data_IF_302356616769
#
_entry.id   IF_302356616769
#
_cell.length_a   1.000
_cell.length_b   1.000
_cell.length_c   1.000
_cell.angle_alpha   90.00
_cell.angle_beta   90.00
_cell.angle_gamma   90.00
#
_symmetry.space_group_name_H-M   'P 1'
#
loop_
_entity.id
_entity.type
_entity.pdbx_description
1 polymer ?
#
# COMPACT_ATOMS: atom_id res chain seq x y z
N UNK A 1 -3.84 44.94 19.26
CA UNK A 1 -3.76 44.13 19.04
C UNK A 1 -2.71 43.24 19.48
N UNK A 2 -3.39 41.69 20.67
CA UNK A 2 -2.32 40.91 21.33
C UNK A 2 -1.70 40.40 19.68
N UNK A 3 -0.70 40.26 20.29
CA UNK A 3 0.75 39.46 19.99
C UNK A 3 0.18 38.23 20.65
N UNK A 4 -0.23 36.95 19.72
CA UNK A 4 -0.56 35.53 20.11
C UNK A 4 1.09 35.11 19.95
N UNK A 5 1.55 34.58 21.21
CA UNK A 5 2.67 33.90 21.51
C UNK A 5 2.22 32.52 20.82
N UNK A 6 3.19 32.21 19.83
CA UNK A 6 3.18 30.75 18.85
C UNK A 6 3.37 30.12 20.36
N UNK A 7 3.29 29.42 20.15
CA UNK A 7 3.91 28.30 21.07
C UNK A 7 4.70 27.39 20.46
N UNK A 8 6.25 26.63 20.95
CA UNK A 8 6.98 25.71 19.80
C UNK A 8 6.22 24.70 19.33
N UNK A 9 6.53 24.52 18.13
CA UNK A 9 6.14 23.66 17.18
C UNK A 9 6.69 22.46 17.46
N UNK A 10 6.37 21.20 18.54
CA UNK A 10 6.41 19.95 18.57
C UNK A 10 7.35 19.40 17.24
N UNK A 11 8.37 18.71 17.52
CA UNK A 11 9.59 18.33 16.02
C UNK A 11 8.15 16.61 16.25
N UNK A 12 8.50 16.24 14.87
CA UNK A 12 7.89 15.51 14.03
C UNK A 12 7.74 14.31 14.92
N UNK A 13 9.52 13.93 15.59
CA UNK A 13 9.65 12.70 16.24
C UNK A 13 9.04 12.57 17.61
N UNK A 14 8.93 14.22 18.41
CA UNK A 14 8.10 13.88 19.64
C UNK A 14 6.68 13.79 19.34
N UNK A 15 6.21 14.18 18.09
CA UNK A 15 4.85 13.73 18.10
C UNK A 15 4.58 12.51 18.12
N UNK A 16 5.08 11.68 16.77
CA UNK A 16 5.35 9.99 17.21
C UNK A 16 5.80 9.82 17.94
N UNK A 17 6.49 9.63 18.88
CA UNK A 17 6.89 9.09 20.23
C UNK A 17 5.69 9.70 21.34
N UNK A 18 4.76 10.30 21.05
CA UNK A 18 4.22 10.85 22.04
C UNK A 18 2.40 9.78 21.50
N UNK A 19 2.38 9.90 20.50
CA UNK A 19 1.50 8.76 19.51
C UNK A 19 1.59 7.29 20.17
N UNK A 20 3.12 7.30 20.06
CA UNK A 20 3.33 5.44 20.66
C UNK A 20 3.15 5.10 21.71
N UNK A 21 3.07 6.36 22.77
CA UNK A 21 3.46 6.10 24.29
C UNK A 21 1.77 6.27 24.23
N UNK A 22 0.74 6.97 24.04
CA UNK A 22 -0.44 7.25 24.16
C UNK A 22 -1.05 5.84 23.46
N UNK A 23 -0.86 5.76 22.85
CA UNK A 23 -1.08 3.71 21.98
C UNK A 23 -1.04 2.59 23.31
N UNK A 24 0.55 2.59 23.78
CA UNK A 24 0.86 1.78 24.89
C UNK A 24 -0.33 2.01 25.90
N UNK A 25 -0.50 3.29 26.25
CA UNK A 25 -1.29 3.68 27.36
C UNK A 25 -2.50 2.73 27.43
N UNK A 26 -3.48 2.96 26.40
CA UNK A 26 -4.44 2.26 25.76
C UNK A 26 -4.42 1.19 25.47
N UNK A 27 -3.29 0.21 25.42
CA UNK A 27 -3.20 -0.84 25.35
C UNK A 27 -3.11 -2.20 26.80
N UNK A 28 -3.04 -0.88 27.80
CA UNK A 28 -2.66 -1.50 29.55
C UNK A 28 -3.36 -0.81 29.68
N UNK A 29 -4.51 -0.03 30.06
CA UNK A 29 -5.62 0.47 30.79
C UNK A 29 -6.23 -0.81 31.12
N UNK A 30 -7.03 -1.73 30.39
CA UNK A 30 -8.19 -3.09 30.73
C UNK A 30 -7.23 -3.90 31.60
N UNK A 31 -7.80 -4.13 32.62
CA UNK A 31 -7.70 -5.58 33.25
C UNK A 31 -7.65 -6.81 32.38
N UNK A 32 -6.93 -8.13 32.07
CA UNK A 32 -7.11 -9.07 31.36
C UNK A 32 -8.97 -9.44 32.19
N UNK A 33 -9.72 -9.68 31.44
CA UNK A 33 -11.29 -10.60 31.88
C UNK A 33 -11.07 -11.96 32.41
N UNK A 34 -11.74 -12.20 33.63
CA UNK A 34 -11.87 -13.43 33.92
C UNK A 34 -12.48 -14.69 33.15
N UNK A 35 -13.22 -14.25 31.56
CA UNK A 35 -13.56 -14.89 30.68
C UNK A 35 -13.15 -14.36 29.68
N UNK A 36 -13.03 -15.17 28.65
CA UNK A 36 -12.62 -14.80 27.04
C UNK A 36 -13.92 -14.47 26.20
N UNK A 37 -15.04 -13.96 26.82
CA UNK A 37 -16.23 -14.01 25.98
C UNK A 37 -16.63 -12.31 25.31
N UNK A 38 -17.08 -11.80 24.13
CA UNK A 38 -17.45 -10.97 23.79
C UNK A 38 -18.13 -10.07 24.64
N UNK A 39 -18.97 -10.48 25.12
CA UNK A 39 -19.50 -9.80 26.03
C UNK A 39 -18.98 -8.90 27.32
N UNK A 40 -18.01 -10.47 27.69
CA UNK A 40 -16.85 -9.75 28.58
C UNK A 40 -16.20 -9.01 28.35
N UNK A 41 -15.56 -9.07 26.85
CA UNK A 41 -14.43 -8.19 26.33
C UNK A 41 -14.94 -6.61 25.94
N UNK A 42 -16.32 -6.75 25.44
CA UNK A 42 -17.09 -5.42 24.86
C UNK A 42 -17.24 -4.59 26.27
N UNK A 43 -17.68 -5.35 27.28
CA UNK A 43 -17.81 -4.42 28.84
C UNK A 43 -16.28 -3.90 29.20
N UNK A 44 -15.09 -4.59 28.95
CA UNK A 44 -13.82 -3.90 29.86
C UNK A 44 -13.97 -2.52 28.60
N UNK A 45 -14.61 -2.54 27.31
CA UNK A 45 -13.76 -1.70 26.17
C UNK A 45 -14.88 0.21 26.74
N UNK A 46 -14.01 1.13 25.99
CA UNK A 46 -14.83 2.14 26.74
C UNK A 46 -15.98 2.70 25.19
N UNK A 47 -16.68 3.42 25.78
CA UNK A 47 -18.39 3.72 24.78
C UNK A 47 -17.53 4.21 23.55
N UNK A 48 -16.53 4.66 23.43
CA UNK A 48 -15.50 5.57 22.15
C UNK A 48 -15.26 3.90 21.07
N UNK A 49 -14.63 3.46 21.67
CA UNK A 49 -13.87 1.56 21.22
C UNK A 49 -15.84 0.76 20.93
N UNK A 50 -16.41 1.05 21.64
CA UNK A 50 -17.76 0.13 21.18
C UNK A 50 -18.08 0.93 19.85
N UNK A 51 -18.35 2.26 19.49
CA UNK A 51 -18.33 2.98 18.58
C UNK A 51 -18.08 2.91 17.37
N UNK A 52 -16.68 2.79 17.51
CA UNK A 52 -15.86 2.30 16.31
C UNK A 52 -16.06 1.19 15.37
N UNK A 53 -16.34 0.16 16.68
CA UNK A 53 -16.55 -1.51 16.13
C UNK A 53 -17.81 -1.31 15.13
N UNK A 54 -18.71 -0.28 16.36
CA UNK A 54 -20.02 -0.10 15.25
C UNK A 54 -19.96 0.58 14.15
N UNK A 55 -19.06 1.81 13.97
CA UNK A 55 -19.13 2.02 12.79
C UNK A 55 -18.17 1.13 11.75
N UNK A 56 -17.67 0.31 12.14
CA UNK A 56 -16.19 -0.59 11.06
C UNK A 56 -17.12 -1.82 10.63
N UNK A 57 -18.11 -1.99 11.35
CA UNK A 57 -19.36 -3.48 11.32
C UNK A 57 -20.25 -2.64 10.14
N UNK A 58 -20.39 -1.68 10.10
CA UNK A 58 -21.71 -0.84 9.34
C UNK A 58 -22.92 -1.57 10.28
N UNK A 59 -22.80 -0.95 11.68
CA UNK A 59 -24.15 -1.81 12.69
C UNK A 59 -25.05 -0.49 12.43
N UNK A 60 -25.87 -0.49 11.51
CA UNK A 60 -27.07 1.28 12.01
C UNK A 60 -27.87 1.09 12.73
N UNK A 61 -28.53 2.13 12.87
CA UNK A 61 -29.81 2.50 13.81
C UNK A 61 -29.42 2.19 15.97
N UNK A 62 -27.87 1.73 15.90
CA UNK A 62 -27.39 1.59 17.46
C UNK A 62 -26.43 3.00 18.02
N UNK A 63 -26.80 4.02 17.53
CA UNK A 63 -25.48 5.29 17.75
C UNK A 63 -25.88 5.86 19.05
N UNK A 64 -27.32 5.88 19.10
CA UNK A 64 -27.80 6.67 20.56
C UNK A 64 -28.04 5.47 21.92
N UNK A 65 -27.70 3.74 21.28
CA UNK A 65 -27.59 2.78 22.40
C UNK A 65 -26.72 3.39 23.78
N UNK A 66 -27.29 3.19 24.66
CA UNK A 66 -26.16 3.07 25.80
C UNK A 66 -25.20 1.71 25.56
N UNK A 67 -24.42 1.44 26.35
CA UNK A 67 -23.47 0.84 26.33
C UNK A 67 -23.28 -0.88 26.50
N UNK A 68 -24.80 -1.37 27.31
CA UNK A 68 -24.88 -2.87 27.93
C UNK A 68 -26.00 -2.78 26.15
N UNK A 69 -27.01 -2.16 26.09
CA UNK A 69 -27.77 -3.04 24.83
C UNK A 69 -26.94 -2.51 23.42
N UNK A 70 -26.08 -1.27 23.41
CA UNK A 70 -25.18 -1.44 22.35
C UNK A 70 -24.12 -2.84 22.00
N UNK A 71 -23.60 -3.46 23.50
CA UNK A 71 -22.81 -4.53 23.47
C UNK A 71 -23.93 -5.69 23.03
N UNK A 72 -25.05 -5.74 23.10
CA UNK A 72 -25.77 -6.96 22.87
C UNK A 72 -26.00 -6.77 21.37
N UNK A 73 -26.49 -5.48 20.57
CA UNK A 73 -25.97 -5.61 19.14
C UNK A 73 -25.02 -5.73 18.55
N UNK A 74 -23.49 -5.39 19.16
CA UNK A 74 -21.92 -5.73 18.37
C UNK A 74 -21.90 -7.26 18.56
N UNK A 75 -22.61 -8.23 19.30
CA UNK A 75 -22.00 -9.36 19.96
C UNK A 75 -22.12 -10.37 18.70
N UNK A 76 -23.92 -10.65 17.78
CA UNK A 76 -24.10 -11.13 16.65
C UNK A 76 -23.51 -10.27 15.23
N UNK A 77 -23.43 -9.15 15.48
CA UNK A 77 -22.86 -8.54 14.58
C UNK A 77 -21.26 -8.78 14.20
N UNK A 78 -20.25 -8.70 15.10
CA UNK A 78 -19.28 -9.45 14.80
C UNK A 78 -19.03 -10.74 14.71
N UNK A 79 -19.59 -11.93 14.92
CA UNK A 79 -19.29 -13.07 14.79
C UNK A 79 -19.48 -13.14 13.02
N UNK A 80 -20.89 -12.83 12.71
CA UNK A 80 -21.63 -12.82 11.54
C UNK A 80 -20.23 -11.88 10.29
N UNK A 81 -19.60 -10.52 11.27
CA UNK A 81 -18.74 -10.63 10.43
C UNK A 81 -17.78 -11.22 10.26
N UNK A 82 -17.20 -12.04 10.96
CA UNK A 82 -15.96 -12.67 11.71
C UNK A 82 -16.14 -13.97 10.50
N UNK A 83 -17.19 -14.85 10.31
CA UNK A 83 -17.34 -15.45 9.58
C UNK A 83 -17.31 -15.01 7.78
N UNK A 84 -17.57 -14.02 7.24
CA UNK A 84 -17.23 -12.86 6.19
C UNK A 84 -15.85 -12.53 5.65
N UNK A 85 -15.36 -11.89 6.49
CA UNK A 85 -14.34 -11.76 6.53
C UNK A 85 -13.34 -12.47 6.75
N UNK A 86 -13.35 -13.51 7.55
CA UNK A 86 -12.44 -14.78 7.73
C UNK A 86 -11.91 -15.55 6.32
N UNK A 87 -13.33 -15.35 5.50
CA UNK A 87 -13.10 -16.07 3.87
C UNK A 87 -11.83 -15.32 2.84
N UNK A 88 -11.60 -14.36 3.13
CA UNK A 88 -10.41 -13.07 2.81
C UNK A 88 -9.03 -13.11 3.13
N UNK A 89 -8.75 -14.21 4.53
CA UNK A 89 -7.37 -14.13 5.04
C UNK A 89 -6.55 -14.56 4.25
N UNK A 90 -5.25 -13.75 4.05
CA UNK A 90 -3.74 -14.21 3.58
C UNK A 90 -3.24 -15.04 4.75
N UNK A 91 -2.02 -15.55 4.40
CA UNK A 91 -1.45 -16.29 5.07
C UNK A 91 -1.08 -15.90 6.87
N UNK A 92 -0.50 -14.82 6.53
CA UNK A 92 -0.15 -14.50 7.54
C UNK A 92 -1.09 -14.16 8.95
N UNK A 93 -2.70 -13.70 8.72
CA UNK A 93 -3.87 -13.64 9.17
C UNK A 93 -3.59 -14.52 9.71
N UNK A 94 -3.84 -15.95 9.36
CA UNK A 94 -4.47 -16.90 9.11
C UNK A 94 -3.49 -17.88 10.27
N UNK A 95 -1.99 -17.57 10.12
CA UNK A 95 -1.09 -18.01 10.88
C UNK A 95 -1.24 -17.17 12.34
N UNK A 96 -1.67 -16.14 12.37
CA UNK A 96 -1.68 -15.58 13.60
C UNK A 96 -3.34 -16.32 14.34
N UNK A 97 -4.09 -16.39 13.48
CA UNK A 97 -5.66 -17.20 14.13
C UNK A 97 -5.69 -18.40 14.43
N UNK A 98 -4.59 -19.24 13.59
CA UNK A 98 -3.68 -20.66 14.25
C UNK A 98 -3.45 -20.68 15.28
N UNK A 99 -2.08 -19.69 15.50
CA UNK A 99 -1.51 -19.79 16.56
C UNK A 99 -2.23 -19.14 18.21
N UNK A 100 -3.20 -18.26 17.98
CA UNK A 100 -4.13 -17.82 18.99
C UNK A 100 -4.99 -19.39 19.27
N UNK A 101 -5.66 -19.99 18.51
CA UNK A 101 -6.70 -21.16 18.75
C UNK A 101 -5.67 -22.18 19.30
N UNK A 102 -4.69 -22.47 18.81
CA UNK A 102 -3.84 -23.45 19.33
C UNK A 102 -3.08 -23.01 21.16
N UNK A 103 -3.58 -21.71 21.39
CA UNK A 103 -3.09 -21.50 22.50
C UNK A 103 -4.25 -21.06 23.77
N UNK A 104 -5.37 -21.53 22.97
CA UNK A 104 -6.72 -21.36 23.84
C UNK A 104 -6.98 -19.47 23.40
N UNK A 105 -7.20 -19.13 22.62
CA UNK A 105 -7.26 -17.60 22.09
C UNK A 105 -6.40 -16.89 22.95
N UNK A 106 -5.20 -17.15 23.17
CA UNK A 106 -4.02 -16.09 24.15
C UNK A 106 -3.10 -15.91 23.61
N UNK A 107 -2.02 -14.79 23.76
CA UNK A 107 -1.30 -15.20 23.49
C UNK A 107 -0.10 -13.77 24.61
N UNK A 108 0.88 -14.05 24.70
CA UNK A 108 1.70 -13.32 25.66
C UNK A 108 3.12 -12.42 24.29
N UNK A 109 3.00 -13.60 22.87
CA UNK A 109 3.88 -13.69 22.33
C UNK A 109 3.73 -12.13 21.10
N UNK A 110 2.55 -11.97 21.32
CA UNK A 110 2.22 -10.51 20.06
C UNK A 110 2.82 -9.57 20.63
N UNK A 111 3.43 -8.73 19.92
CA UNK A 111 4.10 -7.20 20.31
C UNK A 111 3.12 -6.43 20.32
N UNK A 112 3.42 -5.49 21.27
CA UNK A 112 2.41 -4.34 21.71
C UNK A 112 2.89 -3.24 20.69
N UNK A 113 3.70 -3.32 19.78
CA UNK A 113 4.25 -2.75 18.42
C UNK A 113 3.76 -2.95 17.35
N UNK A 114 2.77 -4.08 17.20
CA UNK A 114 2.22 -4.29 15.64
C UNK A 114 0.83 -3.39 16.24
N UNK A 115 0.67 -2.50 15.17
CA UNK A 115 -0.65 -1.72 14.56
C UNK A 115 -1.64 -2.70 14.41
N UNK A 116 -1.18 -3.59 13.29
CA UNK A 116 -2.19 -4.41 12.59
C UNK A 116 -3.15 -4.74 13.57
N UNK A 117 -2.70 -5.49 14.88
CA UNK A 117 -3.67 -6.02 15.81
C UNK A 117 -4.82 -4.40 16.36
N UNK A 118 -4.80 -3.30 16.31
CA UNK A 118 -5.29 -2.59 16.55
C UNK A 118 -6.52 -2.70 15.41
N UNK A 119 -6.14 -2.84 14.12
CA UNK A 119 -8.36 -3.26 13.12
C UNK A 119 -8.55 -4.18 13.48
N UNK A 120 -7.81 -5.05 13.95
CA UNK A 120 -8.42 -6.29 14.59
C UNK A 120 -9.14 -6.33 16.21
N UNK A 121 -9.14 -5.13 16.65
CA UNK A 121 -10.07 -4.69 18.24
C UNK A 121 -10.73 -4.07 17.52
N UNK A 122 -10.32 -3.22 16.33
CA UNK A 122 -11.74 -2.16 15.75
C UNK A 122 -12.58 -3.11 15.05
N UNK A 123 -12.77 -4.69 15.00
CA UNK A 123 -13.51 -5.30 14.35
C UNK A 123 -13.96 -5.95 15.42
N UNK A 124 -13.55 -5.92 16.53
CA UNK A 124 -13.61 -6.97 18.15
C UNK A 124 -13.44 -8.40 17.73
N UNK A 125 -12.34 -8.63 17.19
CA UNK A 125 -11.64 -9.92 16.81
C UNK A 125 -11.03 -10.68 17.46
N UNK A 126 -10.40 -9.44 18.41
CA UNK A 126 -9.57 -9.92 19.67
C UNK A 126 -8.91 -8.61 20.32
N UNK A 127 -8.74 -8.65 21.82
CA UNK A 127 -8.32 -7.12 22.33
C UNK A 127 -7.04 -7.49 23.77
N UNK A 128 -7.18 -6.80 23.99
CA UNK A 128 -5.80 -7.16 25.18
C UNK A 128 -6.01 -6.76 26.74
N UNK A 129 -5.08 -7.59 27.31
CA UNK A 129 -5.99 -6.79 28.96
C UNK A 129 -4.38 -7.19 29.67
N UNK A 130 -4.48 -6.38 30.52
CA UNK A 130 -3.39 -6.85 31.97
C UNK A 130 -3.15 -7.48 32.92
N UNK A 131 -2.38 -9.00 32.92
CA UNK A 131 -2.62 -10.23 34.22
C UNK A 131 -0.87 -10.02 34.42
N UNK A 132 -0.51 -9.98 36.23
CA UNK A 132 0.63 -9.92 36.61
C UNK A 132 1.47 -9.22 35.77
N UNK A 133 1.03 -7.48 35.72
CA UNK A 133 2.23 -6.79 34.50
C UNK A 133 2.40 -7.38 33.05
N UNK A 134 1.86 -8.24 32.87
CA UNK A 134 2.02 -9.04 31.46
C UNK A 134 0.79 -8.52 30.48
N UNK A 135 1.44 -7.97 29.28
CA UNK A 135 0.27 -8.00 28.88
C UNK A 135 -0.54 -8.99 27.76
N UNK A 136 -1.09 -9.67 27.27
CA UNK A 136 -2.16 -10.69 27.18
C UNK A 136 -2.67 -10.00 26.11
N UNK A 137 -3.04 -10.58 24.87
CA UNK A 137 -3.96 -10.40 23.84
C UNK A 137 -4.90 -11.50 23.33
N UNK A 138 -6.03 -11.52 23.26
CA UNK A 138 -6.93 -12.22 23.35
C UNK A 138 -7.95 -12.52 22.41
N UNK A 139 -8.56 -13.44 21.68
CA UNK A 139 -9.15 -13.64 20.74
C UNK A 139 -10.61 -13.92 21.75
N UNK A 140 -11.90 -13.06 21.51
CA UNK A 140 -12.98 -13.85 22.51
C UNK A 140 -13.19 -15.25 21.78
N UNK A 141 -14.20 -16.20 22.66
CA UNK A 141 -14.75 -17.41 22.57
C UNK A 141 -15.45 -17.25 21.50
N UNK A 142 -16.58 -16.22 21.48
CA UNK A 142 -17.01 -16.81 20.03
C UNK A 142 -16.39 -16.41 18.84
N UNK A 143 -15.26 -15.60 18.80
CA UNK A 143 -14.62 -15.35 17.51
C UNK A 143 -14.02 -17.13 17.67
N UNK A 144 -13.29 -17.30 18.46
CA UNK A 144 -12.55 -18.11 18.01
C UNK A 144 -13.24 -19.33 17.76
N UNK A 145 -13.99 -19.41 18.26
CA UNK A 145 -15.19 -21.23 17.48
C UNK A 145 -15.58 -20.69 16.14
N UNK A 146 -16.16 -19.56 15.29
CA UNK A 146 -16.37 -18.98 14.40
C UNK A 146 -14.62 -19.42 13.30
N UNK A 147 -13.92 -19.20 14.50
CA UNK A 147 -12.35 -19.51 13.16
C UNK A 147 -12.30 -21.19 13.28
N UNK A 148 -12.57 -21.87 14.34
CA UNK A 148 -12.21 -23.24 14.58
C UNK A 148 -13.03 -24.26 13.74
N UNK A 149 -14.45 -23.51 13.68
CA UNK A 149 -15.16 -24.08 12.44
C UNK A 149 -14.51 -24.25 10.84
N UNK A 150 -13.99 -23.26 10.65
CA UNK A 150 -13.60 -22.81 9.69
C UNK A 150 -12.18 -23.26 9.26
N UNK A 151 -11.41 -23.37 10.22
CA UNK A 151 -9.87 -24.31 10.26
C UNK A 151 -9.79 -25.52 9.42
N UNK A 152 -10.04 -25.96 8.56
CA UNK A 152 -9.94 -27.34 7.65
C UNK A 152 -9.33 -26.88 6.73
N UNK A 153 -8.55 -28.07 5.94
CA UNK A 153 -7.26 -28.11 4.71
C UNK A 153 -8.36 -27.10 3.36
N UNK A 154 -9.31 -27.45 3.27
CA UNK A 154 -9.95 -26.58 2.23
C UNK A 154 -9.89 -25.13 2.45
N UNK A 155 -9.99 -24.66 3.72
CA UNK A 155 -10.09 -23.53 3.77
C UNK A 155 -8.85 -22.99 4.08
N UNK A 156 -7.43 -23.40 4.53
CA UNK A 156 -6.54 -23.31 4.55
C UNK A 156 -5.46 -23.43 2.24
N UNK A 157 -5.87 -23.79 1.91
CA UNK A 157 -6.14 -23.88 0.53
C UNK A 157 -6.79 -22.41 -0.32
N UNK A 158 -7.91 -22.32 0.46
CA UNK A 158 -8.37 -20.82 0.01
C UNK A 158 -7.59 -19.58 0.51
N UNK A 159 -6.78 -19.56 1.54
CA UNK A 159 -5.60 -18.86 2.44
C UNK A 159 -4.68 -18.68 1.41
N UNK A 160 -4.12 -19.48 1.01
CA UNK A 160 -2.70 -19.81 0.10
C UNK A 160 -3.44 -19.12 -1.56
N UNK A 161 -4.93 -19.56 -1.68
CA UNK A 161 -4.89 -18.71 -2.71
C UNK A 161 -5.12 -17.36 -2.55
N UNK A 162 -5.73 -16.81 -1.22
CA UNK A 162 -6.28 -15.83 -1.20
C UNK A 162 -4.69 -15.01 -1.51
N UNK A 163 -3.82 -15.61 -0.92
CA UNK A 163 -2.36 -14.62 -0.81
C UNK A 163 -1.59 -14.70 -1.69
N UNK A 164 -1.83 -15.43 -2.78
CA UNK A 164 -1.48 -15.66 -4.31
C UNK A 164 -1.80 -14.35 -4.60
N UNK A 165 -3.53 -14.24 -5.09
CA UNK A 165 -4.02 -13.58 -5.44
C UNK A 165 -3.93 -11.87 -4.90
N UNK A 166 -3.69 -11.77 -3.78
CA UNK A 166 -3.02 -10.53 -3.21
C UNK A 166 -1.50 -10.16 -3.90
N UNK A 167 -0.66 -11.28 -3.52
CA UNK A 167 0.32 -10.50 -3.87
C UNK A 167 0.58 -10.52 -5.84
N UNK A 168 -0.28 -11.84 -6.77
CA UNK A 168 -0.46 -10.69 -8.26
C UNK A 168 -0.77 -9.61 -8.05
N UNK A 169 -1.96 -9.07 -7.54
CA UNK A 169 -2.56 -7.81 -7.29
C UNK A 169 -0.97 -6.77 -7.01
N UNK A 170 -0.99 -6.91 -6.15
CA UNK A 170 0.40 -6.17 -5.68
C UNK A 170 1.64 -6.10 -7.02
N UNK A 171 2.40 -7.02 -7.71
CA UNK A 171 2.76 -7.20 -8.39
C UNK A 171 2.52 -6.33 -9.67
N UNK A 172 1.19 -6.84 -10.37
CA UNK A 172 0.66 -5.43 -11.17
C UNK A 172 0.89 -4.25 -10.66
N UNK A 173 -0.03 -3.79 -9.60
CA UNK A 173 0.01 -2.70 -9.37
C UNK A 173 1.53 -1.74 -8.94
N UNK A 174 2.53 -2.80 -9.14
CA UNK A 174 3.88 -2.17 -8.74
C UNK A 174 4.32 -1.77 -10.35
N UNK A 175 4.00 -2.17 -11.55
CA UNK A 175 4.40 -2.06 -13.10
C UNK A 175 3.31 -0.56 -13.57
N UNK A 176 1.65 -0.76 -13.06
CA UNK A 176 0.88 0.16 -13.56
C UNK A 176 0.61 1.24 -12.83
N UNK A 177 0.84 1.53 -11.41
CA UNK A 177 0.62 2.17 -10.68
C UNK A 177 -0.68 2.49 -10.04
N UNK A 178 -1.78 2.24 -10.91
CA UNK A 178 -2.99 2.51 -10.50
C UNK A 178 -4.47 1.17 -11.77
N UNK A 179 -4.80 0.76 -10.99
CA UNK A 179 -6.40 -0.12 -11.92
C UNK A 179 -7.63 0.32 -11.67
N UNK A 180 -8.66 0.21 -12.55
CA UNK A 180 -9.86 -0.34 -11.42
C UNK A 180 -10.17 -1.66 -11.16
N UNK A 181 -10.95 -1.66 -10.57
CA UNK A 181 -11.34 -3.38 -9.87
C UNK A 181 -11.17 -4.47 -10.65
N UNK A 182 -12.35 -3.95 -11.99
CA UNK A 182 -12.50 -5.44 -13.14
C UNK A 182 -11.06 -5.04 -13.91
N UNK A 183 -10.15 -4.08 -14.19
CA UNK A 183 -8.86 -4.57 -14.75
C UNK A 183 -8.15 -5.10 -13.89
N UNK A 184 -7.82 -4.77 -12.74
CA UNK A 184 -6.67 -5.73 -11.75
C UNK A 184 -7.79 -7.16 -11.71
N UNK A 185 -8.90 -7.57 -11.17
CA UNK A 185 -9.14 -8.71 -11.36
C UNK A 185 -8.94 -9.24 -12.83
N UNK A 186 -9.75 -8.84 -13.95
CA UNK A 186 -8.94 -9.44 -15.19
C UNK A 186 -7.55 -10.29 -15.64
N UNK A 187 -6.43 -8.79 -15.33
CA UNK A 187 -5.25 -9.36 -15.24
C UNK A 187 -4.26 -10.77 -14.17
N UNK A 188 -5.15 -10.38 -13.45
CA UNK A 188 -4.89 -11.26 -12.17
C UNK A 188 -5.48 -12.29 -12.39
N UNK A 189 -6.50 -13.10 -12.77
CA UNK A 189 -7.32 -13.94 -13.50
C UNK A 189 -6.24 -14.61 -14.76
N UNK A 190 -5.53 -13.69 -15.78
CA UNK A 190 -4.67 -14.06 -16.36
C UNK A 190 -3.61 -14.81 -16.14
N UNK A 191 -3.45 -15.10 -15.07
CA UNK A 191 -1.98 -15.47 -14.28
C UNK A 191 -2.86 -16.25 -13.28
N UNK A 192 -3.79 -16.98 -13.15
CA UNK A 192 -4.29 -18.13 -12.59
C UNK A 192 -4.28 -19.37 -13.82
N UNK A 193 -4.63 -20.60 -12.64
CA UNK A 193 -4.84 -22.01 -13.74
C UNK A 193 -6.18 -22.19 -14.10
N UNK A 194 -6.75 -22.44 -14.78
CA UNK A 194 -8.10 -22.54 -14.90
C UNK A 194 -8.87 -23.18 -13.55
N UNK A 195 -8.31 -23.72 -13.14
CA UNK A 195 -9.11 -24.27 -11.84
C UNK A 195 -9.26 -23.13 -10.93
N UNK A 196 -7.44 -22.84 -10.52
CA UNK A 196 -7.80 -21.64 -9.34
C UNK A 196 -8.83 -20.54 -9.62
N UNK A 197 -8.90 -19.96 -10.97
CA UNK A 197 -9.91 -18.61 -11.80
C UNK A 197 -11.25 -19.04 -11.37
N UNK A 198 -11.56 -20.90 -11.16
CA UNK A 198 -12.89 -21.01 -11.77
C UNK A 198 -13.14 -20.97 -9.83
N UNK A 199 -12.49 -20.77 -8.73
CA UNK A 199 -12.29 -20.57 -7.19
C UNK A 199 -12.56 -19.60 -6.87
N UNK A 200 -12.58 -18.24 -7.56
CA UNK A 200 -11.89 -16.83 -7.58
C UNK A 200 -13.32 -16.13 -7.81
N UNK A 201 -13.92 -15.40 -7.16
CA UNK A 201 -15.08 -14.64 -7.71
C UNK A 201 -14.98 -13.49 -7.51
N UNK A 202 -15.27 -12.37 -8.31
CA UNK A 202 -15.01 -11.18 -8.28
C UNK A 202 -15.32 -10.15 -6.67
N UNK A 203 -16.24 -10.80 -6.21
CA UNK A 203 -16.48 -10.72 -4.67
C UNK A 203 -15.54 -10.98 -3.90
N UNK A 204 -15.14 -12.30 -4.10
CA UNK A 204 -13.80 -12.73 -3.19
C UNK A 204 -13.10 -12.36 -3.51
N UNK A 205 -11.90 -11.61 -4.58
CA UNK A 205 -11.48 -10.80 -5.18
C UNK A 205 -11.52 -9.06 -3.86
N UNK A 206 -12.20 -8.66 -4.53
CA UNK A 206 -12.54 -7.22 -3.95
C UNK A 206 -12.43 -7.45 -1.98
N UNK A 207 -13.20 -8.47 -1.53
CA UNK A 207 -12.59 -9.08 -0.44
C UNK A 207 -10.88 -9.24 0.13
N UNK A 208 -10.14 -9.82 -0.27
CA UNK A 208 -8.73 -10.13 -0.58
C UNK A 208 -7.62 -9.05 -0.61
N UNK A 209 -8.28 -8.01 -1.40
CA UNK A 209 -7.58 -7.26 -1.84
C UNK A 209 -8.31 -5.65 -0.55
N UNK A 210 -9.14 -5.83 -0.08
CA UNK A 210 -9.61 -5.12 1.11
C UNK A 210 -8.76 -5.48 2.17
N UNK A 211 -8.44 -6.77 2.49
CA UNK A 211 -7.65 -6.99 3.61
C UNK A 211 -6.03 -7.26 3.46
N UNK A 212 -6.01 -7.38 2.28
CA UNK A 212 -4.58 -7.21 1.55
C UNK A 212 -3.83 -5.29 2.20
N UNK A 213 -5.27 -4.77 1.19
CA UNK A 213 -4.71 -2.94 1.71
C UNK A 213 -4.47 -2.90 3.46
N UNK A 214 -5.42 -3.80 4.23
CA UNK A 214 -5.32 -3.21 5.29
C UNK A 214 -3.94 -3.99 6.29
N UNK A 215 -3.36 -4.79 5.85
CA UNK A 215 -2.48 -5.63 6.73
C UNK A 215 -1.64 -5.31 6.23
N UNK A 216 -1.10 -5.45 4.69
CA UNK A 216 0.61 -5.15 3.66
C UNK A 216 0.79 -3.64 3.34
N UNK A 217 1.55 -3.17 3.61
CA UNK A 217 2.04 -2.13 2.64
C UNK A 217 2.21 -2.19 1.48
N UNK A 218 1.64 -2.63 0.67
CA UNK A 218 1.97 -2.96 -0.67
C UNK A 218 0.87 -2.32 -1.70
N UNK A 219 -0.43 -2.26 -1.21
CA UNK A 219 -1.67 -1.85 -1.79
C UNK A 219 -2.29 -0.94 -1.38
N UNK A 220 -2.73 -0.22 -1.72
CA UNK A 220 -4.20 0.80 -0.89
C UNK A 220 -5.28 0.47 -1.73
N UNK A 221 -6.23 0.11 -1.33
CA UNK A 221 -7.67 -0.04 -1.95
C UNK A 221 -8.82 1.60 -2.03
N UNK A 222 -8.97 1.65 -3.03
CA UNK A 222 -9.81 2.89 -3.41
C UNK A 222 -11.33 2.50 -3.60
N UNK A 223 -12.09 3.51 -3.50
CA UNK A 223 -13.89 3.20 -3.97
C UNK A 223 -13.71 2.44 -5.64
N UNK A 224 -12.90 2.66 -6.13
CA UNK A 224 -13.19 2.85 -7.45
C UNK A 224 -11.91 1.87 -8.04
N UNK A 225 -11.11 1.06 -7.66
CA UNK A 225 -9.88 0.50 -8.05
C UNK A 225 -8.85 0.55 -6.80
N UNK A 226 -7.87 0.16 -7.35
CA UNK A 226 -6.59 0.06 -5.97
C UNK A 226 -5.36 0.75 -6.76
N UNK A 227 -4.87 1.36 -5.79
CA UNK A 227 -3.34 1.82 -6.07
C UNK A 227 -1.75 1.15 -5.80
N UNK A 228 -0.97 0.69 -5.96
CA UNK A 228 0.33 0.81 -5.98
C UNK A 228 0.29 1.88 -4.38
N UNK A 229 1.24 1.56 -3.03
CA UNK A 229 1.49 2.44 -1.91
C UNK A 229 2.06 3.81 -1.99
N UNK A 230 2.84 3.93 -3.20
CA UNK A 230 3.83 4.79 -3.62
C UNK A 230 3.06 6.02 -4.89
N UNK A 231 2.20 5.54 -4.89
CA UNK A 231 1.51 6.41 -6.47
C UNK A 231 0.97 7.30 -5.16
N UNK A 232 1.56 8.89 -5.94
CA UNK A 232 0.73 10.12 -4.92
C UNK A 232 -0.32 10.19 -5.73
N UNK A 233 -0.68 10.75 -7.07
CA UNK A 233 -2.14 11.47 -7.43
C UNK A 233 -2.57 10.34 -8.50
N UNK A 234 -3.57 9.65 -8.20
CA UNK A 234 -4.03 8.42 -9.09
C UNK A 234 -4.92 9.36 -10.60
N UNK A 235 -5.29 10.41 -10.05
CA UNK A 235 -6.29 11.38 -11.16
C UNK A 235 -5.43 11.76 -12.15
N UNK A 236 -3.89 12.21 -11.98
CA UNK A 236 -2.97 12.73 -12.79
C UNK A 236 -2.67 11.85 -13.43
N UNK A 237 -2.12 10.25 -13.22
CA UNK A 237 -1.90 8.99 -13.35
C UNK A 237 -2.62 8.42 -14.43
N UNK A 238 -3.84 8.78 -14.19
CA UNK A 238 -5.61 8.42 -15.06
C UNK A 238 -4.89 9.11 -16.35
N UNK A 239 -5.21 10.30 -15.95
CA UNK A 239 -5.15 11.45 -16.90
C UNK A 239 -4.37 11.50 -18.33
N UNK A 240 -2.82 10.88 -17.57
CA UNK A 240 -1.99 10.88 -18.12
C UNK A 240 -1.88 9.42 -19.01
N UNK A 241 -2.38 8.31 -18.52
CA UNK A 241 -2.65 7.38 -19.14
C UNK A 241 -4.08 7.51 -20.35
N UNK A 242 -4.72 8.41 -19.90
CA UNK A 242 -5.61 8.73 -20.89
C UNK A 242 -5.54 9.26 -22.12
N UNK A 243 -4.07 10.57 -22.26
CA UNK A 243 -3.84 10.72 -23.24
C UNK A 243 -2.95 9.96 -24.34
N UNK A 244 -2.67 8.59 -23.64
CA UNK A 244 -2.12 7.50 -24.42
C UNK A 244 -2.98 6.59 -24.65
N UNK A 245 -4.35 6.77 -24.81
CA UNK A 245 -5.10 5.79 -24.62
C UNK A 245 -4.97 4.61 -26.13
N UNK A 246 -4.14 5.22 -26.92
CA UNK A 246 -3.80 3.80 -27.93
C UNK A 246 -2.40 2.86 -27.60
N UNK A 247 -2.18 3.33 -26.63
CA UNK A 247 -1.16 2.15 -25.74
C UNK A 247 -1.92 1.52 -24.90
N UNK A 248 -1.64 0.16 -24.77
CA UNK A 248 -2.18 -0.93 -23.99
C UNK A 248 -1.29 -0.74 -22.94
N UNK A 249 -1.87 -1.73 -21.67
CA UNK A 249 -0.67 -2.03 -20.93
C UNK A 249 0.39 -2.95 -21.30
N UNK A 250 1.16 -2.73 -20.51
CA UNK A 250 2.68 -4.07 -20.83
C UNK A 250 1.95 -5.29 -20.44
N UNK A 251 2.14 -6.24 -21.47
CA UNK A 251 2.19 -7.76 -20.90
C UNK A 251 3.06 -7.98 -19.81
N UNK A 252 2.82 -8.35 -18.84
CA UNK A 252 3.69 -9.02 -17.68
C UNK A 252 3.65 -10.64 -17.83
N UNK A 253 4.80 -11.17 -17.54
CA UNK A 253 4.78 -12.96 -17.26
C UNK A 253 4.73 -12.98 -15.70
N UNK A 254 3.98 -14.29 -15.31
CA UNK A 254 3.75 -15.05 -14.40
C UNK A 254 4.64 -14.23 -13.11
N UNK A 255 6.25 -14.85 -13.43
CA UNK A 255 7.32 -14.47 -12.86
C UNK A 255 7.26 -13.54 -12.66
N UNK A 256 7.46 -12.02 -13.66
CA UNK A 256 7.84 -10.77 -12.86
C UNK A 256 6.20 -9.92 -12.16
N UNK A 257 5.20 -10.53 -12.39
CA UNK A 257 4.20 -10.01 -11.34
C UNK A 257 4.57 -10.71 -9.72
N UNK A 258 4.84 -12.11 -10.02
CA UNK A 258 5.15 -12.68 -9.05
C UNK A 258 6.39 -12.20 -7.68
N UNK A 259 7.58 -11.71 -8.46
CA UNK A 259 8.47 -10.90 -8.20
C UNK A 259 7.96 -9.54 -7.22
N UNK A 260 7.43 -9.32 -8.21
CA UNK A 260 7.14 -7.56 -7.88
C UNK A 260 6.18 -7.30 -7.00
N UNK A 261 5.21 -8.55 -6.73
CA UNK A 261 4.18 -8.95 -5.35
C UNK A 261 4.92 -8.55 -4.19
N UNK A 262 6.10 -9.09 -4.05
CA UNK A 262 6.76 -9.19 -3.21
C UNK A 262 6.30 -7.71 -1.72
N UNK A 263 6.42 -8.31 -0.49
CA UNK A 263 6.49 -7.05 0.43
C UNK A 263 7.65 -6.03 0.62
N UNK A 264 8.79 -6.78 -0.11
CA UNK A 264 9.81 -5.29 -0.05
C UNK A 264 10.49 -5.95 -1.43
N UNK A 265 10.59 -5.19 -2.77
CA UNK A 265 10.91 -5.67 -3.84
C UNK A 265 11.64 -4.64 -4.21
N UNK A 266 13.02 -4.95 -4.93
CA UNK A 266 14.03 -4.08 -5.61
C UNK A 266 14.00 -4.71 -6.88
N UNK A 267 14.00 -4.03 -8.37
CA UNK A 267 14.10 -4.70 -9.52
C UNK A 267 15.59 -5.70 -9.46
N UNK A 268 15.52 -6.30 -10.29
CA UNK A 268 16.93 -7.23 -9.70
C UNK A 268 17.54 -7.26 -11.55
N UNK A 269 17.15 -5.73 -12.54
CA UNK A 269 17.82 -5.54 -13.68
C UNK A 269 19.63 -5.59 -13.26
N UNK A 270 19.99 -5.04 -14.68
CA UNK A 270 21.28 -4.88 -14.21
C UNK A 270 21.47 -3.24 -14.51
N UNK A 271 21.01 -2.58 -14.78
CA UNK A 271 21.39 -0.97 -14.34
C UNK A 271 20.66 -0.32 -13.50
N UNK A 272 19.64 -1.56 -12.11
CA UNK A 272 19.26 -0.99 -10.80
C UNK A 272 20.20 -1.87 -10.19
N UNK A 273 20.80 -3.00 -10.51
CA UNK A 273 21.94 -3.58 -9.48
C UNK A 273 23.60 -2.20 -9.98
N UNK A 274 23.71 -2.05 -11.14
CA UNK A 274 24.76 -1.41 -11.30
C UNK A 274 24.69 0.39 -10.56
N UNK A 275 23.50 0.48 -10.48
CA UNK A 275 23.22 1.93 -9.60
C UNK A 275 23.53 1.59 -7.87
N UNK A 276 23.02 0.12 -7.45
CA UNK A 276 23.46 -0.07 -5.96
C UNK A 276 24.43 -0.46 -5.61
N UNK A 277 25.16 -1.08 -6.77
CA UNK A 277 27.20 -1.05 -6.60
C UNK A 277 27.38 0.48 -6.76
N UNK A 278 27.42 1.35 -7.57
CA UNK A 278 27.80 2.20 -7.14
C UNK A 278 27.71 3.31 -6.28
N UNK A 279 26.76 3.06 -5.21
CA UNK A 279 26.74 4.12 -4.09
C UNK A 279 27.42 3.36 -2.92
N UNK A 280 27.35 1.83 -3.10
CA UNK A 280 28.56 0.92 -2.48
C UNK A 280 29.90 1.52 -2.47
N UNK A 281 30.02 1.38 -3.60
CA UNK A 281 31.54 1.17 -3.93
C UNK A 281 31.78 3.07 -3.85
N UNK A 282 31.03 3.98 -4.47
CA UNK A 282 32.11 5.18 -4.62
C UNK A 282 31.06 5.81 -3.35
N UNK A 283 30.21 5.92 -2.42
CA UNK A 283 29.90 6.69 -1.31
C UNK A 283 29.51 5.38 0.24
N UNK A 284 30.45 4.26 0.03
CA UNK A 284 30.55 3.37 1.12
C UNK A 284 29.03 2.93 1.61
N UNK A 285 28.01 3.11 1.16
CA UNK A 285 26.88 2.75 1.96
C UNK A 285 26.82 0.98 2.17
N UNK A 286 26.26 0.90 2.92
CA UNK A 286 25.47 -1.08 3.28
C UNK A 286 24.93 -1.03 2.00
N UNK A 287 24.50 -2.28 1.68
CA UNK A 287 23.17 -2.93 0.70
C UNK A 287 21.94 -2.53 0.99
N UNK A 288 21.78 -1.95 1.98
CA UNK A 288 20.32 -1.70 2.60
C UNK A 288 20.07 -0.21 1.94
N UNK A 289 20.72 0.55 2.57
CA UNK A 289 21.05 2.27 2.65
C UNK A 289 21.30 1.97 0.79
N UNK A 290 21.82 1.25 0.05
CA UNK A 290 22.26 1.82 -1.21
C UNK A 290 20.69 1.06 -2.13
N UNK A 291 19.82 0.42 -1.70
CA UNK A 291 18.66 -0.37 -2.27
C UNK A 291 17.95 0.86 -1.99
N UNK A 292 17.80 1.25 -0.91
CA UNK A 292 16.57 2.02 -0.08
C UNK A 292 17.08 3.66 -1.25
N UNK A 293 18.25 4.20 -1.61
CA UNK A 293 18.36 5.33 -2.47
C UNK A 293 18.07 4.99 -3.75
N UNK A 294 18.49 3.79 -4.34
CA UNK A 294 17.78 3.69 -5.67
C UNK A 294 16.46 2.98 -5.76
N UNK A 295 15.44 2.85 -4.84
CA UNK A 295 14.39 2.52 -4.87
C UNK A 295 13.80 4.15 -4.62
N UNK A 296 14.04 4.87 -4.08
CA UNK A 296 13.52 6.42 -3.91
C UNK A 296 13.24 6.85 -5.27
N UNK A 297 14.71 6.87 -6.30
CA UNK A 297 14.44 6.86 -7.59
C UNK A 297 13.57 6.55 -8.51
N UNK A 298 13.47 5.14 -8.29
CA UNK A 298 12.46 4.65 -8.94
C UNK A 298 11.20 5.08 -8.89
N UNK A 299 10.51 5.08 -7.25
CA UNK A 299 9.44 5.70 -7.39
C UNK A 299 9.24 7.49 -7.47
N UNK A 300 9.82 7.89 -7.54
CA UNK A 300 10.20 9.02 -8.51
C UNK A 300 9.69 8.85 -9.92
N UNK A 301 11.13 8.37 -10.65
CA UNK A 301 10.79 7.99 -12.03
C UNK A 301 9.36 7.60 -12.54
N UNK A 302 8.82 6.25 -11.25
CA UNK A 302 7.45 5.78 -11.69
C UNK A 302 6.88 6.23 -11.49
N UNK A 303 6.49 7.99 -10.99
CA UNK A 303 5.70 8.82 -10.45
C UNK A 303 5.55 9.64 -11.55
N UNK A 304 6.62 9.39 -12.87
CA UNK A 304 6.38 10.48 -14.01
C UNK A 304 7.62 11.56 -13.52
N UNK A 305 8.14 11.35 -12.77
CA UNK A 305 9.94 12.47 -12.16
C UNK A 305 10.58 12.16 -13.62
N UNK A 306 11.52 13.19 -13.65
CA UNK A 306 12.62 13.14 -14.62
C UNK A 306 13.82 12.80 -14.05
N UNK A 307 14.69 12.80 -14.95
CA UNK A 307 15.60 12.34 -14.70
C UNK A 307 17.15 13.72 -13.81
N UNK A 308 16.46 14.90 -14.14
CA UNK A 308 17.09 16.47 -13.08
C UNK A 308 16.49 16.12 -11.62
N UNK A 309 15.08 15.70 -12.17
CA UNK A 309 14.60 15.62 -10.13
C UNK A 309 15.45 14.47 -9.33
N UNK A 310 15.62 13.53 -9.95
CA UNK A 310 16.65 12.52 -9.66
C UNK A 310 17.93 12.72 -8.92
N UNK A 311 18.39 13.97 -10.15
CA UNK A 311 20.00 14.27 -9.92
C UNK A 311 19.35 15.37 -8.80
N UNK A 312 18.81 16.24 -8.31
CA UNK A 312 18.34 16.94 -7.23
C UNK A 312 17.92 16.45 -6.18
N UNK A 313 17.34 15.33 -5.96
CA UNK A 313 17.26 14.24 -4.97
C UNK A 313 18.76 13.97 -4.18
N UNK A 314 19.42 13.46 -5.27
CA UNK A 314 20.32 12.85 -4.88
C UNK A 314 21.89 14.11 -4.32
N UNK A 315 21.74 15.02 -4.96
CA UNK A 315 22.36 16.30 -4.44
C UNK A 315 22.01 17.14 -3.15
N UNK A 316 20.69 17.34 -2.73
CA UNK A 316 20.14 16.94 -1.16
C UNK A 316 20.36 16.25 0.21
N UNK A 317 20.44 15.09 -0.69
CA UNK A 317 21.48 13.84 0.11
C UNK A 317 22.44 14.08 0.06
N UNK A 318 23.51 14.78 -0.44
CA UNK A 318 24.80 15.04 -0.83
C UNK A 318 25.79 14.08 -1.42
N UNK A 319 25.00 13.20 -2.50
CA UNK A 319 25.71 12.51 -3.09
C UNK A 319 26.09 12.79 -4.67
N UNK A 320 26.20 14.48 -4.76
CA UNK A 320 26.66 14.84 -6.23
C UNK A 320 27.31 16.03 -5.12
N UNK A 321 28.04 15.89 -4.47
CA UNK A 321 29.01 17.10 -4.38
C UNK A 321 30.54 17.00 -5.01
N UNK A 322 30.96 15.90 -5.49
CA UNK A 322 32.30 15.14 -6.04
C UNK A 322 31.74 15.09 -7.55
N UNK A 323 32.47 15.81 -7.94
CA UNK A 323 32.48 16.35 -9.69
C UNK A 323 32.28 14.78 -10.66
N UNK A 324 33.28 14.13 -9.86
CA UNK A 324 34.04 12.95 -10.97
C UNK A 324 32.78 11.62 -10.31
N UNK A 325 32.07 11.61 -9.09
CA UNK A 325 31.00 10.98 -8.70
C UNK A 325 29.88 11.59 -9.42
N UNK A 326 29.40 12.65 -9.41
CA UNK A 326 28.15 13.45 -9.88
C UNK A 326 28.33 12.57 -11.66
N UNK A 327 29.86 13.32 -12.22
CA UNK A 327 29.84 12.42 -14.21
C UNK A 327 29.23 11.08 -13.99
N UNK A 328 29.79 10.48 -13.02
CA UNK A 328 30.30 8.88 -13.30
C UNK A 328 28.35 8.24 -12.85
N UNK A 329 27.43 9.51 -12.16
CA UNK A 329 26.13 8.57 -11.77
C UNK A 329 24.99 9.18 -12.74
N UNK A 330 25.14 10.24 -13.78
CA UNK A 330 24.57 10.02 -14.90
C UNK A 330 24.14 9.40 -15.86
N UNK A 331 24.60 8.48 -16.48
CA UNK A 331 25.12 7.48 -16.94
C UNK A 331 23.86 6.10 -16.87
N UNK A 332 24.52 5.96 -15.40
CA UNK A 332 23.79 5.16 -14.69
C UNK A 332 21.99 5.18 -14.61
N UNK A 333 21.70 6.68 -13.74
CA UNK A 333 20.48 6.69 -13.86
C UNK A 333 19.38 7.21 -14.76
N UNK A 334 20.38 7.29 -16.38
CA UNK A 334 19.62 7.34 -17.72
C UNK A 334 19.43 5.84 -18.05
N UNK A 335 20.42 5.36 -17.63
CA UNK A 335 20.40 3.38 -17.98
C UNK A 335 18.63 2.70 -16.88
N UNK A 336 19.17 3.35 -15.81
CA UNK A 336 18.04 3.11 -14.86
C UNK A 336 16.84 3.42 -15.28
N UNK A 337 16.44 4.78 -15.39
CA UNK A 337 14.99 5.16 -16.22
C UNK A 337 14.70 4.22 -17.76
N UNK A 338 15.22 3.77 -18.63
CA UNK A 338 15.48 3.27 -19.39
C UNK A 338 14.76 1.26 -19.51
N UNK A 339 14.78 0.91 -18.31
CA UNK A 339 14.83 -0.13 -17.86
C UNK A 339 13.48 -0.61 -16.93
N UNK A 340 13.05 0.66 -16.30
CA UNK A 340 12.06 0.92 -15.32
C UNK A 340 10.29 1.18 -16.01
N UNK A 341 9.76 0.60 -15.54
CA UNK A 341 8.45 0.34 -16.07
C UNK A 341 7.29 1.43 -15.46
N UNK A 342 7.55 1.92 -16.10
CA UNK A 342 6.77 3.58 -15.75
C UNK A 342 5.43 3.74 -15.54
N UNK A 343 4.38 4.06 -14.47
CA UNK A 343 3.32 4.33 -14.84
C UNK A 343 2.11 5.08 -15.94
N UNK A 344 2.85 6.25 -16.42
CA UNK A 344 2.61 7.05 -17.42
C UNK A 344 2.29 6.16 -18.92
N UNK A 345 3.22 5.52 -19.09
CA UNK A 345 3.45 4.59 -19.86
C UNK A 345 2.89 3.55 -19.86
N UNK A 346 2.22 2.93 -19.22
CA UNK A 346 0.97 2.00 -19.04
C UNK A 346 1.59 0.68 -18.66
N UNK A 347 2.67 0.55 -18.16
CA UNK A 347 4.12 -0.46 -16.99
C UNK A 347 5.08 -1.11 -18.39
N UNK A 348 4.90 -0.24 -19.36
CA UNK A 348 6.34 -0.50 -20.54
C UNK A 348 7.51 0.61 -19.64
N UNK A 349 8.75 -0.01 -20.38
CA UNK A 349 9.61 0.62 -20.28
C UNK A 349 9.88 1.32 -21.41
N UNK A 350 10.68 2.40 -21.46
CA UNK A 350 11.27 3.38 -22.63
C UNK A 350 11.54 2.17 -23.95
N UNK A 351 12.78 1.86 -22.95
CA UNK A 351 13.18 0.57 -23.74
C UNK A 351 12.30 0.02 -24.77
N UNK A 352 11.50 -0.52 -23.91
CA UNK A 352 10.25 -1.37 -24.73
C UNK A 352 9.42 -0.48 -25.86
N UNK A 353 9.30 0.49 -25.40
CA UNK A 353 8.65 1.10 -26.60
C UNK A 353 9.57 2.02 -27.38
N UNK A 354 10.52 1.87 -27.25
CA UNK A 354 11.96 2.17 -28.35
C UNK A 354 12.15 1.11 -29.45
N UNK A 355 11.68 -0.09 -29.07
CA UNK A 355 12.42 -1.38 -29.74
C UNK A 355 10.83 -1.46 -30.63
N UNK A 356 9.87 -1.22 -30.21
CA UNK A 356 8.21 -1.32 -30.65
C UNK A 356 8.01 -0.71 -31.79
N UNK A 357 7.93 0.67 -31.59
CA UNK A 357 7.63 1.67 -32.56
C UNK A 357 8.85 2.18 -33.24
N UNK A 358 10.24 1.84 -33.09
CA UNK A 358 11.33 2.83 -33.99
C UNK A 358 11.04 4.07 -33.81
N UNK A 359 10.16 4.93 -32.89
CA UNK A 359 9.91 6.40 -32.56
C UNK A 359 9.68 6.44 -31.36
N UNK A 360 10.12 5.91 -30.40
CA UNK A 360 10.94 5.77 -28.96
C UNK A 360 11.42 7.18 -28.93
N UNK A 361 11.03 8.67 -28.79
CA UNK A 361 12.40 9.65 -28.24
C UNK A 361 12.63 9.35 -26.99
N UNK A 362 14.01 8.86 -27.32
CA UNK A 362 15.40 8.92 -26.32
C UNK A 362 14.86 10.03 -26.18
N UNK A 363 15.05 10.50 -25.02
CA UNK A 363 14.73 12.06 -24.84
C UNK A 363 16.76 12.04 -24.77
N UNK A 364 17.16 12.86 -25.43
CA UNK A 364 18.28 12.72 -25.36
C UNK A 364 18.71 14.16 -24.62
N UNK A 365 19.31 14.10 -23.33
CA UNK A 365 19.73 14.89 -22.59
C UNK A 365 19.40 16.56 -22.73
N UNK A 366 19.78 16.83 -23.77
CA UNK A 366 19.44 18.39 -24.15
C UNK A 366 18.23 18.67 -24.61
N UNK A 367 16.87 17.61 -24.56
CA UNK A 367 16.09 18.19 -24.72
C UNK A 367 14.82 17.94 -23.59
N UNK A 368 14.99 17.33 -22.84
CA UNK A 368 14.47 17.92 -21.16
C UNK A 368 14.46 18.92 -20.40
N UNK A 369 15.22 19.79 -20.86
CA UNK A 369 14.82 21.25 -20.94
C UNK A 369 13.74 21.50 -21.77
N UNK A 370 12.41 21.85 -20.87
CA UNK A 370 11.46 22.67 -20.89
C UNK A 370 10.71 22.37 -22.05
N UNK A 371 9.81 21.57 -22.67
CA UNK A 371 9.00 22.28 -24.23
C UNK A 371 7.69 22.71 -23.02
N UNK A 372 8.30 24.14 -23.20
CA UNK A 372 7.39 25.12 -22.78
C UNK A 372 6.88 25.28 -24.03
N UNK A 373 5.34 24.99 -24.19
CA UNK A 373 4.64 24.83 -25.57
C UNK A 373 5.27 26.81 -25.81
N UNK A 374 5.51 26.78 -27.25
CA UNK A 374 5.99 28.25 -27.72
C UNK A 374 4.79 29.16 -27.55
N UNK A 375 4.70 30.24 -27.33
CA UNK A 375 3.55 31.09 -27.12
C UNK A 375 2.57 31.22 -28.57
N UNK A 376 3.49 30.77 -29.64
CA UNK A 376 2.80 30.70 -31.19
C UNK A 376 2.49 29.48 -31.91
N UNK A 377 2.55 28.17 -30.98
CA UNK A 377 2.85 27.03 -31.10
C UNK A 377 1.17 26.90 -31.08
N UNK A 378 0.75 25.62 -31.95
CA UNK A 378 -0.43 24.92 -32.03
C UNK A 378 -0.64 24.55 -30.44
N UNK A 379 -2.19 25.12 -29.99
CA UNK A 379 -2.69 25.09 -28.62
C UNK A 379 -2.91 23.33 -28.53
N UNK A 380 -2.33 22.21 -27.33
CA UNK A 380 -2.21 20.93 -26.74
C UNK A 380 -3.97 21.15 -26.80
N UNK A 381 -4.62 21.55 -26.74
CA UNK A 381 -5.91 21.68 -26.10
C UNK A 381 -7.08 20.98 -27.09
N UNK A 382 -6.47 20.85 -28.73
CA UNK A 382 -6.81 20.67 -29.95
C UNK A 382 -7.84 21.78 -30.28
N UNK A 383 -7.65 23.10 -29.70
CA UNK A 383 -8.52 23.90 -30.51
C UNK A 383 -8.31 24.69 -31.90
N UNK A 384 -7.06 24.06 -32.43
CA UNK A 384 -6.74 24.76 -33.56
C UNK A 384 -6.03 26.21 -33.20
N UNK A 385 -6.03 26.83 -32.34
CA UNK A 385 -5.66 28.29 -31.92
C UNK A 385 -3.99 28.35 -31.39
N UNK A 386 -3.80 29.20 -31.37
CA UNK A 386 -2.22 29.46 -31.07
C UNK A 386 -2.12 29.36 -29.99
N UNK A 387 -0.81 28.71 -28.69
CA UNK A 387 -1.21 28.41 -27.29
C UNK A 387 -1.52 29.85 -26.12
N UNK A 388 -1.31 30.91 -27.10
CA UNK A 388 -0.84 32.49 -26.58
C UNK A 388 -2.24 32.98 -26.31
N UNK A 389 -3.20 32.34 -27.29
CA UNK A 389 -4.52 33.04 -27.67
C UNK A 389 -5.68 31.92 -26.92
N UNK A 390 -5.15 30.37 -26.13
CA UNK A 390 -6.11 29.98 -25.38
C UNK A 390 -5.74 29.11 -24.54
N UNK A 391 -4.83 27.86 -24.01
CA UNK A 391 -4.78 27.87 -22.67
C UNK A 391 -3.56 28.79 -21.91
N UNK A 392 -2.78 29.35 -22.65
CA UNK A 392 -1.93 30.13 -21.63
C UNK A 392 -2.25 30.65 -20.57
N UNK A 393 -3.20 31.66 -20.47
CA UNK A 393 -3.81 32.43 -19.80
C UNK A 393 -4.36 31.60 -18.78
N UNK A 394 -5.12 30.58 -18.85
CA UNK A 394 -5.46 29.51 -17.76
C UNK A 394 -4.54 28.85 -17.32
N UNK A 395 -3.20 29.04 -17.78
CA UNK A 395 -1.98 27.84 -17.51
C UNK A 395 -1.19 29.00 -16.69
N UNK A 396 -0.96 29.92 -16.62
CA UNK A 396 -0.44 31.57 -15.54
C UNK A 396 -1.52 31.68 -14.82
N UNK A 397 -2.45 31.07 -14.45
CA UNK A 397 -3.34 31.21 -13.20
C UNK A 397 -3.00 30.13 -12.32
#
# INVERSE_FOLDING_TARGET
MKQMDMAPEESLEQMVQEGVEERKRQLRRHKLPEKATLASMLTAMTKAELDDIRFNLNVTGASSLKKAELIERLCPAITAFAERWMMSLLEEEYQLFRNLAANGGKSEALSDEDDRLDYLRGLGFLSCGMANETLIWFMPEEVLAVFSQMDTEAFHERVLRNTKVARLAAGLLYAYGYLNYEQLFEKVCAHLTEEERSRVTFADFVGILLNASCWKNTVVALPQGVKYYTLIDEEELENEQLRRSDLDFADLTYEEAWAAGADSYTPDTPPCRALIQFFMQAHGYGVLKAADVAGEIIILLQNGGSLQEAVDYLDEIGLMKDEDKADAIIPLLAALNNATRLWPLKGHTPEDLMAMTGEGRVIPFDKVHKARVGRNDPCPCGSGKKYKNCCLRKDEQ
#
